data_IF_474270055208
#
_entry.id   IF_474270055208
#
_cell.length_a   1.000
_cell.length_b   1.000
_cell.length_c   1.000
_cell.angle_alpha   90.00
_cell.angle_beta   90.00
_cell.angle_gamma   90.00
#
_symmetry.space_group_name_H-M   'P 1'
#
loop_
_entity.id
_entity.type
_entity.pdbx_description
1 polymer ?
#
# COMPACT_ATOMS: atom_id res chain seq x y z
N UNK A 1 -40.62 34.29 -38.97
CA UNK A 1 -39.30 33.48 -38.60
C UNK A 1 -39.14 32.40 -37.23
N UNK A 2 -38.96 31.32 -37.92
CA UNK A 2 -38.72 30.12 -37.10
C UNK A 2 -37.83 29.62 -36.50
N UNK A 3 -37.60 30.22 -34.74
CA UNK A 3 -36.63 29.77 -33.73
C UNK A 3 -36.23 28.37 -33.99
N UNK A 4 -35.72 27.76 -34.48
CA UNK A 4 -34.69 26.30 -33.85
C UNK A 4 -34.44 26.38 -32.24
N UNK A 5 -34.77 25.92 -31.54
CA UNK A 5 -34.35 25.66 -29.67
C UNK A 5 -33.34 24.30 -29.93
N UNK A 6 -32.31 24.44 -29.75
CA UNK A 6 -31.06 22.67 -30.04
C UNK A 6 -31.45 22.70 -28.08
N UNK A 7 -31.79 21.53 -27.08
CA UNK A 7 -31.59 21.11 -26.22
C UNK A 7 -30.50 20.39 -25.95
N UNK A 8 -29.48 20.46 -25.18
CA UNK A 8 -28.40 19.56 -25.28
C UNK A 8 -28.54 19.28 -23.92
N UNK A 9 -28.96 17.44 -23.34
CA UNK A 9 -28.88 17.12 -22.13
C UNK A 9 -27.60 16.02 -22.18
N UNK A 10 -26.67 16.72 -21.03
CA UNK A 10 -25.17 16.31 -20.73
C UNK A 10 -25.60 15.26 -19.71
N UNK A 11 -25.85 14.12 -19.86
CA UNK A 11 -25.80 13.34 -18.89
C UNK A 11 -24.17 12.95 -18.43
N UNK A 12 -24.12 13.46 -16.79
CA UNK A 12 -22.58 13.50 -16.61
C UNK A 12 -22.62 11.89 -15.58
N UNK A 13 -22.38 11.06 -15.96
CA UNK A 13 -22.35 9.29 -15.45
C UNK A 13 -21.32 10.31 -14.02
N UNK A 14 -21.89 9.63 -12.92
CA UNK A 14 -21.64 9.91 -11.17
C UNK A 14 -20.79 8.55 -11.25
N UNK A 15 -19.67 8.35 -10.87
CA UNK A 15 -19.16 7.65 -10.52
C UNK A 15 -19.32 7.42 -9.06
N UNK A 16 -20.61 6.37 -8.97
CA UNK A 16 -20.33 6.04 -6.98
C UNK A 16 -19.04 5.93 -6.72
N UNK A 17 -19.12 5.90 -5.34
CA UNK A 17 -17.96 5.13 -4.32
C UNK A 17 -18.48 3.57 -4.42
N UNK A 18 -17.29 2.68 -5.08
CA UNK A 18 -17.71 1.34 -4.88
C UNK A 18 -17.90 0.69 -3.63
N UNK A 19 -19.30 0.37 -2.92
CA UNK A 19 -19.37 -0.30 -1.34
C UNK A 19 -18.67 -1.16 -0.67
N UNK A 20 -17.79 -0.25 0.30
CA UNK A 20 -17.30 -1.63 1.04
C UNK A 20 -17.67 -3.08 0.66
N UNK A 21 -16.39 -4.39 0.52
CA UNK A 21 -16.70 -5.73 0.97
C UNK A 21 -16.36 -6.23 1.87
N UNK A 22 -17.59 -7.07 2.87
CA UNK A 22 -17.29 -7.40 3.85
C UNK A 22 -16.83 -9.29 3.38
N UNK A 23 -15.44 -9.43 3.69
CA UNK A 23 -14.71 -10.92 2.81
C UNK A 23 -14.50 -11.22 4.88
N UNK A 24 -13.94 -12.37 4.06
CA UNK A 24 -13.10 -13.45 5.35
C UNK A 24 -11.98 -14.51 4.66
N UNK A 25 -10.98 -13.61 4.84
CA UNK A 25 -9.57 -14.13 4.20
C UNK A 25 -9.37 -15.70 4.50
N UNK A 26 -8.74 -16.27 3.70
CA UNK A 26 -8.53 -17.65 3.73
C UNK A 26 -6.97 -18.27 3.20
N UNK A 27 -6.24 -18.35 3.95
CA UNK A 27 -4.48 -19.50 3.25
C UNK A 27 -5.63 -20.63 2.65
N UNK A 28 -5.09 -21.14 1.33
CA UNK A 28 -5.35 -22.28 0.49
C UNK A 28 -4.22 -22.86 1.07
N UNK A 29 -4.84 -24.06 1.17
CA UNK A 29 -3.63 -24.98 1.28
C UNK A 29 -2.90 -25.75 0.52
N UNK A 30 -2.70 -25.29 -0.30
CA UNK A 30 -1.52 -25.31 -1.66
C UNK A 30 -0.08 -24.96 -1.33
N UNK A 31 0.69 -26.23 -0.95
CA UNK A 31 2.17 -25.67 -0.76
C UNK A 31 2.45 -25.73 -2.16
N UNK A 32 2.32 -24.48 -2.52
CA UNK A 32 3.35 -23.77 -3.99
C UNK A 32 5.02 -24.85 -4.06
N UNK A 33 6.07 -25.27 -4.97
CA UNK A 33 7.06 -25.93 -4.64
C UNK A 33 7.70 -24.78 -5.04
N UNK A 34 7.13 -23.26 -4.71
CA UNK A 34 7.99 -22.14 -4.45
C UNK A 34 7.78 -21.43 -2.79
N UNK A 35 7.00 -21.89 -2.29
CA UNK A 35 6.58 -21.38 -1.06
C UNK A 35 5.66 -20.18 -1.28
N UNK A 36 4.81 -20.06 -2.28
CA UNK A 36 3.53 -19.04 -2.27
C UNK A 36 2.83 -19.43 -1.87
N UNK A 37 2.19 -18.56 -1.50
CA UNK A 37 0.77 -18.45 -0.38
C UNK A 37 -0.62 -17.50 -1.26
N UNK A 38 -1.42 -19.20 -1.23
CA UNK A 38 -2.56 -18.42 -2.08
C UNK A 38 -3.49 -17.88 -1.01
N UNK A 39 -4.24 -16.78 -1.15
CA UNK A 39 -4.67 -16.02 -0.52
C UNK A 39 -5.79 -15.74 -0.95
N UNK A 40 -6.98 -16.34 -0.83
CA UNK A 40 -8.23 -16.09 -1.07
C UNK A 40 -8.90 -14.64 -0.15
N UNK A 41 -9.95 -14.51 -1.12
CA UNK A 41 -10.12 -13.23 -0.26
C UNK A 41 -12.22 -13.10 -0.76
N UNK A 42 -12.16 -13.29 -2.02
CA UNK A 42 -13.74 -13.74 -2.19
C UNK A 42 -13.74 -14.19 -3.92
N UNK A 43 -14.76 -14.42 -4.07
CA UNK A 43 -15.25 -15.38 -5.59
C UNK A 43 -14.03 -14.82 -6.68
N UNK A 44 -13.93 -13.50 -6.99
CA UNK A 44 -13.78 -12.81 -7.68
C UNK A 44 -11.82 -12.13 -7.37
N UNK A 45 -11.40 -12.88 -6.20
CA UNK A 45 -10.05 -12.11 -5.83
C UNK A 45 -9.39 -13.28 -5.01
N UNK A 46 -8.11 -13.74 -5.81
CA UNK A 46 -7.76 -14.57 -4.88
C UNK A 46 -6.03 -14.17 -5.74
N UNK A 47 -5.08 -13.71 -4.30
CA UNK A 47 -3.88 -13.26 -4.21
C UNK A 47 -3.14 -14.44 -4.19
N UNK A 48 -2.11 -14.69 -4.94
CA UNK A 48 -0.65 -15.27 -5.27
C UNK A 48 0.54 -14.71 -4.96
N UNK A 49 0.73 -14.52 -3.29
CA UNK A 49 1.86 -13.92 -2.76
C UNK A 49 2.93 -14.92 -2.74
N UNK A 50 3.96 -13.78 -3.11
CA UNK A 50 5.67 -14.14 -2.51
C UNK A 50 5.30 -13.25 -1.66
N UNK A 51 6.95 -13.83 -0.94
CA UNK A 51 7.57 -12.70 0.05
C UNK A 51 8.17 -11.66 -0.64
N UNK A 52 7.85 -10.23 -0.76
CA UNK A 52 8.70 -9.06 -0.65
C UNK A 52 9.55 -8.38 0.69
N UNK A 53 10.64 -7.56 0.34
CA UNK A 53 11.18 -7.28 0.80
C UNK A 53 11.63 -5.77 0.66
N UNK A 54 11.43 -4.36 1.49
CA UNK A 54 11.54 -3.23 1.09
C UNK A 54 12.82 -2.71 2.15
N UNK A 55 12.34 -3.10 3.30
CA UNK A 55 13.21 -2.42 4.57
C UNK A 55 14.70 -2.68 4.79
N UNK A 56 15.63 -1.59 4.87
CA UNK A 56 17.03 -2.15 4.69
C UNK A 56 17.08 -2.98 5.71
N UNK A 57 18.14 -3.56 5.77
CA UNK A 57 18.69 -4.73 6.50
C UNK A 57 18.64 -4.87 8.31
N UNK A 58 18.76 -2.81 8.58
CA UNK A 58 18.78 -2.62 10.00
C UNK A 58 18.57 -0.62 9.23
N UNK A 59 17.82 -0.43 10.49
CA UNK A 59 17.61 1.19 10.08
C UNK A 59 17.23 1.71 11.72
N UNK A 60 17.53 2.89 11.84
CA UNK A 60 17.19 3.52 12.77
C UNK A 60 15.90 4.54 12.75
N UNK A 61 15.10 4.88 13.70
CA UNK A 61 13.91 4.85 13.94
C UNK A 61 14.18 6.53 14.92
N UNK A 62 13.86 7.77 14.49
CA UNK A 62 14.08 8.80 15.85
C UNK A 62 12.19 8.70 16.35
N UNK A 63 12.19 9.39 17.18
CA UNK A 63 11.45 9.32 17.94
C UNK A 63 11.32 11.06 19.05
N UNK A 64 9.91 11.07 18.93
CA UNK A 64 9.93 12.56 20.53
C UNK A 64 9.53 12.00 21.29
N UNK A 65 9.77 11.25 22.42
CA UNK A 65 8.91 11.08 23.51
C UNK A 65 9.33 11.68 24.73
N UNK A 66 8.36 12.64 25.20
CA UNK A 66 8.36 13.12 26.26
C UNK A 66 9.04 14.65 26.02
N UNK A 67 9.57 14.96 24.72
CA UNK A 67 10.44 16.42 24.67
C UNK A 67 11.84 15.67 24.60
N UNK A 68 11.92 14.71 24.55
CA UNK A 68 13.62 13.70 24.06
C UNK A 68 13.70 12.98 22.80
N UNK A 69 14.60 13.31 22.25
CA UNK A 69 14.65 12.24 21.20
C UNK A 69 15.35 10.52 21.65
N UNK A 70 14.26 9.91 21.09
CA UNK A 70 14.93 8.38 21.46
C UNK A 70 15.16 7.75 20.36
N UNK A 71 16.10 7.22 20.40
CA UNK A 71 16.50 6.55 19.11
C UNK A 71 16.21 4.67 19.08
N UNK A 72 15.56 4.25 18.27
CA UNK A 72 15.30 2.84 17.86
C UNK A 72 15.96 2.08 16.74
N UNK A 73 16.42 0.89 17.21
CA UNK A 73 16.93 -0.05 15.97
C UNK A 73 16.20 -1.02 15.30
N UNK A 74 15.93 -0.92 14.08
CA UNK A 74 15.19 -1.92 13.54
C UNK A 74 15.76 -2.78 12.67
N UNK A 75 15.00 -3.86 12.57
CA UNK A 75 15.78 -5.03 11.81
C UNK A 75 14.72 -5.01 10.63
N UNK A 76 15.24 -4.72 8.96
CA UNK A 76 14.29 -5.07 8.17
C UNK A 76 13.60 -7.00 8.13
N UNK A 77 14.32 -7.83 8.77
CA UNK A 77 13.53 -8.86 8.43
C UNK A 77 12.83 -9.07 8.90
N UNK A 78 12.57 -8.75 10.33
CA UNK A 78 11.39 -8.55 11.09
C UNK A 78 10.36 -8.09 10.59
N UNK A 79 10.02 -7.05 9.60
CA UNK A 79 8.94 -6.24 9.23
C UNK A 79 8.74 -7.02 7.79
N UNK A 80 9.65 -7.63 7.07
CA UNK A 80 9.61 -8.22 6.08
C UNK A 80 9.14 -9.11 5.81
N UNK A 81 9.45 -10.21 7.20
CA UNK A 81 8.81 -11.67 7.68
C UNK A 81 7.42 -11.78 7.11
N UNK A 82 6.30 -11.25 7.13
CA UNK A 82 4.98 -10.73 7.00
C UNK A 82 4.42 -10.01 5.74
N UNK A 83 5.57 -9.17 4.79
CA UNK A 83 5.12 -8.29 4.16
C UNK A 83 5.21 -9.64 2.64
N UNK A 84 4.32 -9.27 1.79
CA UNK A 84 3.78 -10.23 0.54
C UNK A 84 3.44 -9.70 -0.48
N UNK A 85 3.60 -9.93 -1.52
CA UNK A 85 2.95 -9.48 -3.28
C UNK A 85 2.77 -10.34 -4.09
N UNK A 86 1.60 -9.90 -4.74
CA UNK A 86 1.18 -10.31 -5.79
C UNK A 86 1.41 -9.39 -7.02
N UNK A 87 2.86 -9.08 -7.79
CA UNK A 87 2.69 -8.48 -9.26
C UNK A 87 1.62 -8.19 -9.63
N UNK A 88 0.90 -9.58 -10.17
CA UNK A 88 0.04 -9.30 -11.31
C UNK A 88 -1.27 -8.62 -10.84
N UNK A 89 -1.56 -8.69 -9.29
CA UNK A 89 -2.37 -8.26 -8.94
C UNK A 89 -2.21 -6.91 -8.14
N UNK A 90 -0.71 -6.01 -8.45
CA UNK A 90 -0.45 -5.02 -7.89
C UNK A 90 -0.77 -4.57 -6.51
N UNK A 91 -0.80 -6.21 -5.94
CA UNK A 91 -1.31 -6.46 -4.75
C UNK A 91 0.02 -6.27 -3.55
N UNK A 92 0.49 -6.00 -2.20
CA UNK A 92 1.27 -5.74 -1.44
C UNK A 92 0.17 -5.84 0.12
N UNK A 93 0.58 -7.00 0.82
CA UNK A 93 0.19 -7.13 1.87
C UNK A 93 0.79 -7.50 2.94
N UNK A 94 0.63 -7.17 4.37
CA UNK A 94 0.70 -7.88 5.04
C UNK A 94 0.02 -8.89 5.77
N UNK A 95 0.40 -10.16 5.87
CA UNK A 95 -0.35 -11.04 6.39
C UNK A 95 0.23 -12.44 8.09
N UNK A 96 -0.83 -12.07 8.52
CA UNK A 96 -0.31 -12.55 10.07
C UNK A 96 -0.77 -13.76 9.78
N UNK A 97 -0.80 -14.87 10.29
CA UNK A 97 -1.70 -16.18 10.99
C UNK A 97 -1.81 -15.85 12.52
N UNK A 98 -3.05 -16.22 13.12
CA UNK A 98 -2.91 -16.65 14.69
C UNK A 98 -4.00 -17.48 14.37
N UNK A 99 -4.26 -18.46 15.72
CA UNK A 99 -5.01 -19.44 16.24
C UNK A 99 -6.54 -19.07 16.13
N UNK A 100 -6.60 -17.93 15.75
CA UNK A 100 -8.39 -17.00 15.65
C UNK A 100 -8.50 -17.06 13.91
N UNK A 101 -7.47 -17.38 12.92
CA UNK A 101 -7.43 -17.39 11.79
C UNK A 101 -6.81 -16.34 11.30
N UNK A 102 -6.62 -15.80 9.80
CA UNK A 102 -5.47 -14.62 8.59
C UNK A 102 -5.68 -13.28 9.15
N UNK A 103 -5.29 -12.92 9.78
CA UNK A 103 -5.20 -10.99 9.55
C UNK A 103 -4.61 -10.97 7.87
N UNK A 104 -5.28 -9.75 7.54
CA UNK A 104 -4.28 -8.84 6.41
C UNK A 104 -4.65 -7.87 6.12
N UNK A 105 -3.45 -6.94 5.99
CA UNK A 105 -3.64 -5.59 5.82
C UNK A 105 -2.90 -5.14 4.79
N UNK A 106 -3.43 -3.98 4.16
CA UNK A 106 -2.56 -3.54 3.09
C UNK A 106 -2.95 -3.37 1.79
N UNK A 107 -2.84 -3.26 0.23
CA UNK A 107 -3.21 -3.33 -0.77
C UNK A 107 -3.59 -4.55 -1.50
N UNK A 108 -4.94 -4.76 -2.28
CA UNK A 108 -4.91 -5.89 -2.53
C UNK A 108 -5.58 -5.58 -4.10
N UNK A 109 -5.61 -4.43 -4.83
CA UNK A 109 -5.47 -4.49 -6.16
C UNK A 109 -5.12 -2.34 -6.27
N UNK A 110 -4.90 -2.32 -7.64
CA UNK A 110 -4.44 -0.73 -7.79
C UNK A 110 -5.14 -0.02 -7.30
N UNK A 111 -6.19 -0.39 -7.34
CA UNK A 111 -7.57 0.90 -6.22
C UNK A 111 -7.90 0.55 -5.28
N UNK A 112 -7.89 -0.46 -4.33
CA UNK A 112 -8.51 -1.55 -3.23
C UNK A 112 -7.56 -2.02 -2.20
N UNK A 113 -8.14 -1.34 -0.93
CA UNK A 113 -7.10 -1.53 0.38
C UNK A 113 -7.75 -2.52 0.98
N UNK A 114 -7.19 -3.69 1.98
CA UNK A 114 -8.09 -4.64 3.04
C UNK A 114 -7.80 -4.38 4.16
N UNK A 115 -8.38 -3.94 5.27
CA UNK A 115 -8.12 -4.25 6.81
C UNK A 115 -8.93 -4.97 7.55
N UNK A 116 -8.38 -5.45 8.87
CA UNK A 116 -9.28 -6.28 9.58
C UNK A 116 -10.30 -5.53 10.46
N UNK A 117 -11.46 -6.14 10.42
CA UNK A 117 -12.58 -5.74 11.54
C UNK A 117 -12.77 -5.71 12.75
N UNK A 118 -12.08 -5.59 13.51
CA UNK A 118 -11.87 -6.64 14.94
C UNK A 118 -13.22 -6.35 15.61
N UNK A 119 -14.14 -5.49 15.27
CA UNK A 119 -15.35 -4.92 16.28
C UNK A 119 -16.41 -5.43 16.07
N UNK A 120 -16.20 -6.45 14.41
CA UNK A 120 -17.27 -6.81 13.95
C UNK A 120 -17.65 -8.39 14.22
N UNK A 121 -18.60 -9.00 14.58
CA UNK A 121 -18.32 -10.47 14.71
C UNK A 121 -17.83 -11.31 13.64
N UNK A 122 -17.65 -12.80 14.32
CA UNK A 122 -16.78 -13.54 13.19
C UNK A 122 -17.68 -14.36 12.79
N UNK A 123 -17.03 -14.80 11.64
CA UNK A 123 -17.97 -15.70 10.52
C UNK A 123 -18.24 -17.16 11.38
N UNK A 124 -19.01 -17.95 11.36
CA UNK A 124 -19.48 -19.14 12.34
C UNK A 124 -18.47 -20.22 12.31
N UNK A 125 -17.42 -20.26 11.49
CA UNK A 125 -16.13 -21.06 11.00
C UNK A 125 -14.72 -20.33 11.76
N UNK A 126 -15.50 -19.08 12.56
CA UNK A 126 -14.37 -18.60 13.72
C UNK A 126 -13.53 -17.14 12.59
N UNK A 127 -13.80 -17.49 11.33
CA UNK A 127 -12.52 -16.18 10.60
C UNK A 127 -12.93 -15.10 10.94
N UNK A 128 -11.71 -14.35 10.95
CA UNK A 128 -11.38 -12.36 11.30
C UNK A 128 -12.19 -12.11 10.13
N UNK A 129 -13.40 -10.99 10.22
CA UNK A 129 -14.20 -10.35 9.35
C UNK A 129 -13.05 -9.20 8.53
N UNK A 130 -12.78 -8.94 7.53
CA UNK A 130 -12.05 -8.01 6.95
C UNK A 130 -13.02 -7.00 6.02
N UNK A 131 -12.70 -5.78 5.97
CA UNK A 131 -13.30 -4.96 4.42
C UNK A 131 -12.39 -4.50 3.68
N UNK A 132 -13.10 -4.63 1.88
CA UNK A 132 -12.17 -4.18 1.46
C UNK A 132 -12.54 -3.06 1.09
N UNK A 133 -12.07 -2.24 0.86
CA UNK A 133 -12.61 -0.24 -0.19
C UNK A 133 -11.71 0.08 -0.97
N UNK A 134 -11.93 1.19 -1.54
CA UNK A 134 -11.86 1.47 -2.58
C UNK A 134 -10.96 2.66 -1.87
N UNK A 135 -9.25 3.21 -2.47
CA UNK A 135 -8.52 3.83 -1.96
C UNK A 135 -9.04 5.27 -1.87
N UNK A 136 -9.67 5.85 -1.15
CA UNK A 136 -9.69 7.33 -1.43
C UNK A 136 -8.72 7.85 -2.58
N UNK A 137 -9.44 8.78 -3.30
CA UNK A 137 -8.40 9.68 -4.36
C UNK A 137 -9.06 11.25 -3.70
N UNK A 138 -8.16 11.58 -2.95
CA UNK A 138 -8.15 13.33 -2.64
C UNK A 138 -7.53 14.34 -3.81
N UNK A 139 -8.17 14.87 -4.60
CA UNK A 139 -7.73 15.83 -5.26
C UNK A 139 -6.86 16.43 -4.49
N UNK A 140 -5.30 16.49 -4.35
CA UNK A 140 -4.34 17.37 -3.81
C UNK A 140 -3.85 18.38 -4.44
N UNK A 141 -3.91 19.34 -4.23
CA UNK A 141 -2.99 20.52 -5.39
C UNK A 141 -1.66 19.88 -4.72
N UNK A 142 -1.37 18.90 -5.96
CA UNK A 142 -0.02 18.69 -6.17
C UNK A 142 0.65 19.63 -6.42
N UNK A 143 1.24 20.61 -5.42
CA UNK A 143 2.15 21.17 -5.47
C UNK A 143 4.11 20.87 -5.92
N UNK A 144 4.05 20.68 -7.30
CA UNK A 144 5.02 20.40 -7.77
C UNK A 144 6.19 21.21 -7.29
N UNK A 145 7.05 21.00 -5.96
CA UNK A 145 8.49 21.89 -5.81
C UNK A 145 9.47 21.66 -6.37
N UNK A 146 9.89 22.80 -7.86
CA UNK A 146 10.95 22.18 -8.39
C UNK A 146 12.21 21.92 -7.52
N UNK A 147 12.95 21.36 -7.11
CA UNK A 147 14.39 21.18 -6.45
C UNK A 147 14.55 22.80 -6.49
N UNK A 148 15.56 23.41 -5.32
CA UNK A 148 16.20 24.58 -5.01
C UNK A 148 17.27 23.90 -4.50
N UNK A 149 18.32 24.35 -5.23
CA UNK A 149 19.43 24.31 -4.54
C UNK A 149 20.64 24.14 -5.69
N UNK A 150 22.08 24.67 -5.20
CA UNK A 150 23.44 25.12 -6.14
C UNK A 150 23.49 23.68 -6.87
N UNK A 151 23.44 22.35 -6.63
CA UNK A 151 23.84 21.07 -7.23
C UNK A 151 22.54 20.26 -7.56
N UNK A 152 21.45 21.07 -8.09
CA UNK A 152 19.99 20.48 -8.85
C UNK A 152 21.04 19.90 -9.85
N UNK A 153 20.72 19.20 -10.34
CA UNK A 153 20.93 18.84 -12.14
C UNK A 153 19.44 18.62 -12.63
N UNK A 154 19.28 19.61 -13.48
CA UNK A 154 18.52 19.27 -14.33
C UNK A 154 18.20 18.19 -15.10
N UNK A 155 18.06 17.15 -14.92
CA UNK A 155 17.48 16.26 -16.04
C UNK A 155 16.36 16.52 -16.70
N UNK A 156 16.35 16.85 -17.43
CA UNK A 156 14.65 17.31 -18.33
C UNK A 156 14.32 15.83 -19.49
N UNK A 157 13.50 15.89 -19.90
CA UNK A 157 12.65 14.97 -20.95
C UNK A 157 13.36 15.14 -21.78
N UNK A 158 14.36 16.08 -22.33
CA UNK A 158 14.93 16.23 -23.60
C UNK A 158 16.29 15.69 -23.21
N UNK A 159 17.21 14.86 -22.21
CA UNK A 159 18.12 14.79 -21.78
C UNK A 159 18.80 13.67 -22.34
N UNK A 160 17.43 12.42 -22.60
CA UNK A 160 17.78 11.31 -23.47
C UNK A 160 18.66 11.49 -24.40
N UNK A 161 20.05 10.89 -24.46
CA UNK A 161 20.85 10.88 -25.66
C UNK A 161 22.32 10.50 -25.53
N UNK A 162 22.71 11.04 -24.14
CA UNK A 162 24.26 10.56 -23.88
C UNK A 162 24.52 9.40 -22.82
N UNK A 163 23.20 9.12 -21.94
CA UNK A 163 23.57 8.38 -20.94
C UNK A 163 22.92 7.20 -20.73
N UNK A 164 23.74 6.12 -20.53
CA UNK A 164 23.13 4.49 -20.01
C UNK A 164 22.50 4.50 -18.75
N UNK A 165 21.00 5.01 -18.95
CA UNK A 165 20.35 4.20 -17.40
C UNK A 165 20.36 3.03 -17.12
N UNK A 166 20.54 2.58 -15.94
CA UNK A 166 20.48 1.30 -15.44
C UNK A 166 18.86 0.83 -15.58
N UNK A 167 18.70 -0.69 -16.05
CA UNK A 167 17.48 -1.26 -15.90
C UNK A 167 16.90 -1.18 -14.18
N UNK A 168 18.02 -1.13 -13.19
CA UNK A 168 17.44 -0.75 -11.40
C UNK A 168 17.99 -0.15 -10.78
N UNK A 169 17.61 0.47 -10.53
CA UNK A 169 17.66 2.06 -9.58
C UNK A 169 17.71 1.84 -8.11
N UNK A 170 18.59 1.81 -7.37
CA UNK A 170 18.16 1.88 -5.61
C UNK A 170 18.02 3.00 -5.27
N UNK A 171 16.66 3.65 -4.34
CA UNK A 171 16.65 4.49 -3.95
C UNK A 171 16.82 4.83 -2.37
N UNK A 172 17.23 5.05 -1.46
CA UNK A 172 17.51 5.50 -0.08
C UNK A 172 16.42 6.41 -0.41
N UNK A 173 15.18 5.80 0.69
CA UNK A 173 13.95 6.70 1.57
C UNK A 173 14.64 7.27 2.94
N UNK A 174 14.34 8.83 3.18
CA UNK A 174 14.26 8.71 4.36
C UNK A 174 12.76 9.64 4.87
N UNK A 175 11.98 8.73 5.56
CA UNK A 175 10.51 9.00 5.64
C UNK A 175 10.69 9.56 6.98
N UNK A 176 9.73 10.71 7.18
CA UNK A 176 9.47 11.91 8.63
C UNK A 176 8.12 11.99 8.05
N UNK A 177 7.47 11.60 9.25
CA UNK A 177 5.88 11.06 9.70
C UNK A 177 5.77 12.35 10.93
N UNK A 178 4.67 13.23 11.04
CA UNK A 178 4.59 13.94 11.73
C UNK A 178 3.09 13.51 12.67
N UNK A 179 3.01 13.88 13.72
CA UNK A 179 1.74 13.97 14.81
C UNK A 179 0.60 13.31 14.44
N UNK A 180 0.53 14.20 13.21
CA UNK A 180 -1.01 14.16 12.81
C UNK A 180 -1.41 12.75 12.38
N UNK A 181 0.01 12.08 11.27
CA UNK A 181 -0.39 11.04 10.50
C UNK A 181 0.03 10.01 11.73
N UNK A 182 0.60 10.21 12.50
CA UNK A 182 1.55 9.31 13.81
C UNK A 182 -0.05 8.31 14.35
N UNK A 183 -0.95 10.04 14.70
CA UNK A 183 -2.66 9.57 15.74
C UNK A 183 -3.00 8.23 14.91
N UNK A 184 -2.97 7.83 13.60
CA UNK A 184 -3.67 6.86 13.12
C UNK A 184 -3.14 5.13 13.54
N UNK A 185 -2.07 5.29 14.29
CA UNK A 185 -1.52 4.01 14.42
C UNK A 185 -0.66 4.06 16.03
N UNK A 186 -1.05 3.02 16.56
CA UNK A 186 -0.95 2.59 18.16
C UNK A 186 0.50 2.32 18.75
N UNK A 187 1.21 2.03 17.69
CA UNK A 187 2.47 2.11 17.69
C UNK A 187 3.44 2.26 16.13
N UNK A 188 5.10 2.56 16.70
CA UNK A 188 5.89 2.42 15.70
C UNK A 188 6.09 1.31 14.88
N UNK A 189 5.82 0.23 15.37
CA UNK A 189 6.00 -0.90 14.07
C UNK A 189 4.66 -0.88 12.99
N UNK A 190 3.49 -0.45 13.95
CA UNK A 190 2.50 -0.64 12.81
C UNK A 190 2.68 0.80 11.77
N UNK A 191 3.23 1.82 12.32
CA UNK A 191 3.42 3.10 11.58
C UNK A 191 4.63 2.34 10.18
N UNK A 192 5.52 2.22 10.62
CA UNK A 192 6.43 1.39 9.61
C UNK A 192 6.18 0.11 8.55
N UNK A 193 5.88 -0.85 9.27
CA UNK A 193 4.62 -1.84 8.56
C UNK A 193 3.57 -1.23 7.29
N UNK A 194 3.06 -0.29 7.38
CA UNK A 194 2.43 0.55 6.66
C UNK A 194 3.31 1.34 5.60
N UNK A 195 4.31 1.63 5.87
CA UNK A 195 5.17 2.66 5.18
C UNK A 195 5.79 1.34 4.16
N UNK A 196 6.24 0.25 4.88
CA UNK A 196 6.51 -0.85 3.80
C UNK A 196 5.66 -1.14 2.78
N UNK A 197 4.32 -1.06 3.36
CA UNK A 197 3.41 -1.46 2.18
C UNK A 197 3.53 -0.98 1.47
N UNK A 198 2.99 0.70 1.56
CA UNK A 198 3.82 1.89 0.92
C UNK A 198 4.38 1.46 -0.02
N UNK A 199 5.48 1.86 -0.12
CA UNK A 199 6.78 2.05 -0.69
C UNK A 199 7.04 0.65 -1.27
N UNK A 200 6.38 -0.78 -1.09
CA UNK A 200 6.93 -1.81 -1.45
C UNK A 200 5.37 -1.97 -3.22
N UNK A 201 4.52 -1.06 -2.84
CA UNK A 201 3.23 -0.83 -3.58
C UNK A 201 3.57 0.26 -4.52
N UNK A 202 4.17 0.94 -4.16
CA UNK A 202 5.29 2.29 -5.16
C UNK A 202 6.00 0.85 -6.38
N UNK A 203 6.86 0.30 -5.42
CA UNK A 203 8.06 -0.08 -6.20
C UNK A 203 7.07 -1.05 -7.40
N UNK A 204 5.89 -1.61 -7.47
CA UNK A 204 5.10 -2.45 -8.06
C UNK A 204 4.96 -1.70 -9.24
N UNK A 205 4.45 -0.26 -9.44
CA UNK A 205 4.08 0.19 -10.23
C UNK A 205 5.10 0.76 -11.31
N UNK A 206 6.38 1.11 -11.02
CA UNK A 206 7.81 1.49 -11.29
C UNK A 206 8.40 0.49 -11.75
N UNK A 207 8.36 -0.38 -11.65
CA UNK A 207 8.99 -1.85 -11.54
C UNK A 207 8.24 -2.55 -13.28
#
# INVERSE_FOLDING_TARGET
>A
MIRLTAVAVFLVTAQGIQQPRLVYPRLLEERSPDGRLLLHLHDDLTLNLRKASVAASEFRVLEQEDGREVAHLFRGEELDRHLHEDEKQLATVHVTQTDSGVQVEGVVGPYHRIQPMPEMERSDDGLIPHMIHEIEKKEMLDIEMEPRGLDASRIGERSYGTETVPDEVIVELFIVSDSLHFKHFDTTVELIQYLCVFVNSVNLRYT
#
